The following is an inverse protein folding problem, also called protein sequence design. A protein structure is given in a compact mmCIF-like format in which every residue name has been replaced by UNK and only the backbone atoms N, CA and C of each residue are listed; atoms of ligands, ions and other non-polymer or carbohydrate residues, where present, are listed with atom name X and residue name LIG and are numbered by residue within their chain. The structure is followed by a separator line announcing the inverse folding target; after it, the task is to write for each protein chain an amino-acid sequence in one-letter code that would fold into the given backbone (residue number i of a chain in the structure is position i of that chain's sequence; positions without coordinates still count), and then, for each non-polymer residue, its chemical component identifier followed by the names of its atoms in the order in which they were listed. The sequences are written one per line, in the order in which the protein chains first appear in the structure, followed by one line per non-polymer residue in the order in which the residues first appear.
data_IF_489689439024
#
_entry.id   IF_489689439024
#
_cell.length_a   1.000
_cell.length_b   1.000
_cell.length_c   1.000
_cell.angle_alpha   90.00
_cell.angle_beta   90.00
_cell.angle_gamma   90.00
#
_symmetry.space_group_name_H-M   'P 1'
#
loop_
_entity.id
_entity.type
_entity.pdbx_description
1 polymer ?
#
# COMPACT_ATOMS: atom_id res chain seq x y z
N UNK A 1 -0.28 -49.42 22.97
CA UNK A 1 -1.61 -49.34 21.66
C UNK A 1 -3.02 -49.30 22.40
N UNK A 2 -3.32 -47.96 22.33
CA UNK A 2 -2.66 -46.80 21.43
C UNK A 2 -2.99 -45.36 22.48
N UNK A 3 -1.55 -44.62 22.91
CA UNK A 3 -1.72 -43.31 21.80
C UNK A 3 -2.72 -42.38 22.19
N UNK A 4 -2.15 -41.07 22.95
CA UNK A 4 -2.70 -40.40 23.49
C UNK A 4 -3.11 -39.01 22.55
N UNK A 5 -4.49 -39.20 22.72
CA UNK A 5 -5.41 -38.31 22.30
C UNK A 5 -5.28 -36.82 22.74
N UNK A 6 -4.06 -35.65 23.18
CA UNK A 6 -3.22 -35.18 23.45
C UNK A 6 -3.03 -33.65 22.62
N UNK A 7 -3.59 -34.16 21.26
CA UNK A 7 -3.06 -33.01 20.47
C UNK A 7 -4.07 -31.86 19.46
N UNK A 8 -4.87 -31.07 20.27
CA UNK A 8 -5.79 -30.18 19.91
C UNK A 8 -5.95 -29.29 21.00
N UNK A 9 -5.87 -27.96 20.41
CA UNK A 9 -6.13 -27.14 21.08
C UNK A 9 -5.30 -25.64 21.65
N UNK A 10 -4.36 -25.22 20.98
CA UNK A 10 -3.38 -24.05 21.65
C UNK A 10 -3.83 -23.61 20.20
N UNK A 11 -4.13 -22.43 20.15
CA UNK A 11 -4.24 -21.02 18.90
C UNK A 11 -2.80 -20.47 18.55
N UNK A 12 -2.87 -20.46 16.80
CA UNK A 12 -1.56 -20.17 16.49
C UNK A 12 -1.18 -19.03 17.07
N UNK A 13 0.32 -19.07 17.66
CA UNK A 13 0.89 -18.11 18.74
C UNK A 13 2.19 -17.67 17.37
N UNK A 14 1.94 -15.97 17.02
CA UNK A 14 2.50 -15.13 16.38
C UNK A 14 3.56 -14.52 17.21
N UNK A 15 4.71 -14.09 16.35
CA UNK A 15 5.18 -13.04 16.95
C UNK A 15 5.30 -12.23 15.60
N UNK A 16 4.99 -10.56 15.88
CA UNK A 16 5.41 -9.88 14.96
C UNK A 16 6.74 -8.73 15.17
N UNK A 17 7.28 -8.42 14.33
CA UNK A 17 8.51 -7.66 13.99
C UNK A 17 8.47 -6.71 13.68
N UNK A 18 8.22 -5.26 14.16
CA UNK A 18 8.11 -4.00 13.59
C UNK A 18 9.38 -3.06 14.01
N UNK A 19 9.59 -1.85 12.84
CA UNK A 19 10.51 -1.08 12.78
C UNK A 19 9.82 0.21 13.29
N UNK A 20 10.24 0.83 14.24
CA UNK A 20 9.93 2.03 15.09
C UNK A 20 8.69 1.79 15.63
N UNK A 21 7.79 3.03 16.13
CA UNK A 21 6.31 2.98 17.16
C UNK A 21 5.37 2.25 16.53
N UNK A 22 4.68 1.28 16.62
CA UNK A 22 3.86 1.07 16.02
C UNK A 22 2.50 2.57 16.24
N UNK A 23 2.80 3.22 17.05
CA UNK A 23 1.53 4.22 16.88
C UNK A 23 1.46 5.44 15.95
N UNK A 24 2.77 5.12 15.01
CA UNK A 24 2.94 6.44 14.01
C UNK A 24 1.78 6.03 12.47
N UNK A 25 1.34 6.94 12.16
CA UNK A 25 0.03 7.10 11.42
C UNK A 25 0.94 7.21 9.82
N UNK A 26 1.30 5.94 9.62
CA UNK A 26 1.36 5.52 8.34
C UNK A 26 0.46 4.53 7.36
N UNK A 27 0.50 3.88 6.42
CA UNK A 27 -0.29 3.23 6.01
C UNK A 27 0.42 1.78 6.08
N UNK A 28 1.48 1.30 6.33
CA UNK A 28 1.96 0.08 6.57
C UNK A 28 1.52 -0.23 8.45
N UNK A 29 1.95 0.71 9.41
CA UNK A 29 1.73 0.87 10.59
C UNK A 29 0.39 0.26 10.88
N UNK A 30 -0.82 1.25 9.94
CA UNK A 30 -2.47 1.17 10.02
C UNK A 30 -2.55 -0.68 9.40
N UNK A 31 -1.74 -1.04 8.88
CA UNK A 31 -1.63 -2.51 8.23
C UNK A 31 -2.00 -3.21 9.52
N UNK A 32 -0.12 -3.41 10.04
CA UNK A 32 0.30 -3.98 11.14
C UNK A 32 -0.44 -3.87 12.56
N UNK A 33 -1.05 -2.66 12.56
CA UNK A 33 -2.08 -2.51 13.85
C UNK A 33 -3.49 -3.86 14.14
N UNK A 34 -3.95 -3.37 12.63
CA UNK A 34 -5.22 -4.31 12.32
C UNK A 34 -5.30 -5.45 11.70
N UNK A 35 -4.14 -5.95 11.33
CA UNK A 35 -3.27 -7.40 11.34
C UNK A 35 -3.14 -7.79 12.62
N UNK A 36 -2.64 -7.57 13.47
CA UNK A 36 -2.80 -7.85 15.04
C UNK A 36 -3.98 -8.29 15.52
N UNK A 37 -5.14 -7.13 15.44
CA UNK A 37 -5.82 -7.00 16.21
C UNK A 37 -6.68 -8.27 16.12
N UNK A 38 -7.01 -8.70 14.56
CA UNK A 38 -7.71 -9.23 13.99
C UNK A 38 -7.46 -10.76 13.80
N UNK A 39 -5.82 -10.77 13.75
CA UNK A 39 -5.26 -11.89 14.38
C UNK A 39 -5.80 -12.98 15.52
N UNK A 40 -5.72 -11.58 17.07
CA UNK A 40 -6.14 -11.62 17.86
C UNK A 40 -7.51 -12.04 18.10
N UNK A 41 -8.39 -11.40 17.70
CA UNK A 41 -10.08 -12.04 17.13
C UNK A 41 -10.23 -13.38 17.12
N UNK A 42 -9.55 -13.53 15.57
CA UNK A 42 -9.84 -15.09 16.02
C UNK A 42 -9.24 -16.21 16.54
N UNK A 43 -8.64 -15.71 17.96
CA UNK A 43 -8.00 -16.57 18.51
C UNK A 43 -6.54 -16.98 19.07
N UNK A 44 -5.84 -16.43 18.04
CA UNK A 44 -4.27 -16.32 17.57
C UNK A 44 -3.69 -15.64 18.86
N UNK A 45 -2.35 -15.96 19.54
CA UNK A 45 -2.10 -15.11 20.53
C UNK A 45 -0.70 -14.26 19.72
N UNK A 46 -0.65 -12.93 19.65
CA UNK A 46 -0.15 -12.43 19.01
C UNK A 46 0.93 -11.18 19.69
N UNK A 47 2.40 -11.10 19.54
CA UNK A 47 3.28 -10.32 20.50
C UNK A 47 3.74 -9.67 19.46
N UNK A 48 3.98 -8.50 20.13
CA UNK A 48 4.76 -7.38 18.92
C UNK A 48 6.03 -6.71 19.88
N UNK A 49 6.65 -6.86 19.15
CA UNK A 49 8.03 -6.68 19.07
C UNK A 49 9.06 -5.30 18.49
N UNK A 50 8.98 -3.91 18.91
CA UNK A 50 9.37 -2.88 18.54
C UNK A 50 11.43 -3.06 18.13
N UNK A 51 11.23 -2.95 16.84
CA UNK A 51 13.06 -2.79 17.48
C UNK A 51 13.04 -1.72 16.51
N UNK A 52 14.02 -0.52 17.39
CA UNK A 52 14.45 1.16 16.65
C UNK A 52 14.72 1.20 15.55
N UNK A 53 13.97 2.62 14.74
CA UNK A 53 14.00 2.95 13.43
C UNK A 53 15.16 3.28 13.63
N UNK A 54 16.35 3.02 12.39
CA UNK A 54 17.35 3.53 12.12
C UNK A 54 17.61 3.92 10.82
N UNK A 55 18.04 5.16 10.73
CA UNK A 55 18.02 5.52 9.18
C UNK A 55 19.35 4.74 8.04
N UNK A 56 18.94 4.60 6.69
CA UNK A 56 19.63 3.58 6.02
C UNK A 56 20.93 4.48 5.41
N UNK A 57 22.33 4.38 5.68
CA UNK A 57 22.32 2.34 5.76
C UNK A 57 22.83 2.39 7.43
N UNK A 58 22.52 2.97 8.31
CA UNK A 58 22.92 2.93 9.24
C UNK A 58 22.29 1.90 10.49
N UNK A 59 21.23 1.63 9.70
CA UNK A 59 20.23 0.34 10.04
C UNK A 59 21.29 -1.12 9.75
N UNK A 60 22.19 -1.37 9.27
CA UNK A 60 23.25 -2.64 9.09
C UNK A 60 23.26 -3.05 10.46
N UNK A 61 24.00 -2.20 11.06
CA UNK A 61 24.33 -3.02 12.66
C UNK A 61 23.16 -3.50 13.39
N UNK A 62 23.06 -4.80 12.89
CA UNK A 62 22.52 -5.99 13.67
C UNK A 62 21.72 -5.00 14.78
N UNK A 63 20.05 -4.93 15.17
CA UNK A 63 19.84 -4.12 16.40
C UNK A 63 20.38 -4.37 17.17
N UNK A 64 21.04 -3.17 18.51
CA UNK A 64 21.27 -3.65 19.65
C UNK A 64 20.60 -4.25 20.38
N UNK A 65 20.54 -5.41 20.32
CA UNK A 65 20.04 -6.29 21.25
C UNK A 65 19.08 -7.51 20.54
N UNK A 66 19.25 -7.88 19.25
CA UNK A 66 18.93 -9.04 18.92
C UNK A 66 20.52 -10.13 18.34
N UNK A 67 21.65 -9.32 18.56
CA UNK A 67 22.46 -9.74 18.35
C UNK A 67 23.24 -10.21 20.13
N UNK A 68 23.10 -9.97 20.59
CA UNK A 68 23.06 -10.88 21.87
C UNK A 68 22.67 -12.14 22.81
N UNK A 69 21.22 -12.35 21.65
CA UNK A 69 20.38 -13.24 22.04
C UNK A 69 18.81 -12.69 21.52
N UNK A 70 18.17 -14.08 21.14
CA UNK A 70 16.96 -14.21 20.33
C UNK A 70 15.94 -14.52 21.78
N UNK A 71 15.56 -12.95 21.79
CA UNK A 71 14.38 -12.63 23.22
C UNK A 71 13.09 -14.12 23.01
N UNK A 72 12.72 -15.07 24.19
CA UNK A 72 12.59 -16.41 24.50
C UNK A 72 10.95 -16.06 23.75
N UNK A 73 10.17 -14.77 24.07
CA UNK A 73 8.58 -14.81 22.87
C UNK A 73 9.16 -15.16 21.89
N UNK A 74 10.46 -14.95 20.87
CA UNK A 74 10.14 -15.15 19.61
C UNK A 74 10.67 -16.61 19.20
N UNK A 75 11.51 -17.10 20.30
CA UNK A 75 11.32 -18.73 19.94
C UNK A 75 10.18 -19.46 20.27
N UNK A 76 9.34 -19.32 21.27
CA UNK A 76 8.08 -19.58 21.77
C UNK A 76 7.03 -19.73 20.76
N UNK A 77 7.50 -18.62 19.26
CA UNK A 77 6.28 -18.27 19.04
C UNK A 77 6.52 -19.83 18.07
N UNK A 78 4.94 -19.77 17.09
CA UNK A 78 5.13 -20.92 16.07
C UNK A 78 5.48 -20.43 14.81
N UNK A 79 5.21 -19.07 14.69
CA UNK A 79 5.97 -18.23 13.29
C UNK A 79 6.32 -16.95 14.28
N UNK A 80 7.41 -16.90 13.51
CA UNK A 80 7.81 -15.03 13.74
C UNK A 80 7.46 -14.40 12.00
N UNK A 81 7.01 -13.40 12.32
CA UNK A 81 6.17 -12.46 10.84
C UNK A 81 6.83 -11.41 11.57
N UNK A 82 8.01 -10.91 10.02
CA UNK A 82 8.98 -9.86 10.26
C UNK A 82 8.16 -8.74 9.27
N UNK A 83 8.10 -7.21 9.35
CA UNK A 83 7.90 -6.48 8.81
C UNK A 83 8.96 -5.89 8.05
N UNK A 84 8.86 -5.86 6.61
CA UNK A 84 10.19 -5.73 5.78
C UNK A 84 11.01 -4.10 6.46
N UNK A 85 10.31 -3.00 7.08
CA UNK A 85 10.70 -1.92 7.13
C UNK A 85 11.99 -2.54 8.60
N UNK A 86 11.75 -3.48 8.95
CA UNK A 86 12.99 -3.63 9.99
C UNK A 86 13.81 -4.77 9.35
N UNK A 87 14.19 -4.78 8.01
CA UNK A 87 14.65 -5.99 7.35
C UNK A 87 16.31 -5.58 7.58
N UNK A 88 16.85 -4.60 7.46
CA UNK A 88 18.20 -3.86 7.62
C UNK A 88 18.86 -4.33 8.57
N UNK A 89 18.44 -4.96 9.59
CA UNK A 89 19.10 -5.34 10.74
C UNK A 89 18.19 -6.82 11.44
N UNK A 90 17.64 -7.39 10.31
CA UNK A 90 16.71 -8.74 11.29
C UNK A 90 16.81 -10.09 10.11
N UNK A 91 17.94 -9.90 8.92
CA UNK A 91 18.46 -11.24 8.21
C UNK A 91 19.18 -11.99 9.35
N UNK A 92 20.00 -11.48 10.17
CA UNK A 92 21.01 -12.28 10.81
C UNK A 92 19.68 -13.08 12.32
N UNK A 93 19.12 -12.48 12.82
CA UNK A 93 17.85 -12.88 13.48
C UNK A 93 17.09 -14.04 12.46
N UNK A 94 16.19 -13.44 11.31
CA UNK A 94 15.60 -14.43 10.89
C UNK A 94 16.42 -15.65 10.45
N UNK A 95 17.49 -15.26 9.98
CA UNK A 95 18.36 -16.97 9.37
C UNK A 95 18.67 -17.79 11.26
N UNK A 96 19.04 -16.93 12.59
CA UNK A 96 19.07 -18.15 13.45
C UNK A 96 17.73 -18.41 14.37
N UNK A 97 16.37 -17.86 13.82
CA UNK A 97 15.15 -18.20 14.36
C UNK A 97 14.83 -19.64 13.40
N UNK A 98 15.03 -19.79 11.82
CA UNK A 98 14.86 -20.32 11.03
C UNK A 98 15.90 -21.53 11.08
N UNK A 99 17.10 -21.77 11.88
CA UNK A 99 17.55 -23.04 11.93
C UNK A 99 18.21 -23.22 13.64
N UNK A 100 16.66 -22.58 14.16
CA UNK A 100 16.36 -23.29 15.49
C UNK A 100 15.22 -23.90 15.72
N UNK A 101 14.69 -23.68 14.38
CA UNK A 101 13.13 -24.38 14.20
C UNK A 101 12.09 -23.56 13.87
N UNK A 102 12.10 -22.61 14.19
CA UNK A 102 11.01 -21.36 14.15
C UNK A 102 11.19 -20.93 12.50
N UNK A 103 10.14 -21.37 11.54
CA UNK A 103 9.57 -20.46 10.84
C UNK A 103 9.40 -18.70 10.89
N UNK A 104 10.02 -18.42 9.71
CA UNK A 104 10.24 -16.78 9.77
C UNK A 104 9.21 -16.04 8.37
N UNK A 105 8.16 -15.47 8.43
CA UNK A 105 7.30 -14.75 7.53
C UNK A 105 7.73 -13.51 7.09
N UNK A 106 8.49 -12.99 6.12
CA UNK A 106 7.99 -11.60 5.69
C UNK A 106 7.10 -10.76 5.61
N UNK A 107 6.35 -9.79 6.06
CA UNK A 107 5.62 -8.84 5.82
C UNK A 107 5.93 -8.11 4.91
N UNK A 108 5.72 -7.98 3.22
CA UNK A 108 6.16 -6.60 2.23
C UNK A 108 5.28 -6.34 1.96
N UNK A 109 5.18 -4.78 2.47
CA UNK A 109 4.33 -3.60 2.39
C UNK A 109 5.06 -3.09 0.77
N UNK A 110 6.52 -3.42 0.53
CA UNK A 110 7.32 -2.33 -0.71
C UNK A 110 8.91 -2.68 -0.55
N UNK A 111 9.09 -3.32 -1.67
CA UNK A 111 10.68 -3.21 -1.78
C UNK A 111 11.18 -1.62 -1.96
N UNK A 112 12.34 -1.04 -1.32
CA UNK A 112 12.87 0.02 -1.67
C UNK A 112 13.65 -0.16 -2.91
N UNK A 113 14.40 -1.40 -2.88
CA UNK A 113 14.44 -1.21 -4.61
C UNK A 113 13.94 -0.73 -5.87
N UNK A 114 12.65 -0.94 -5.48
CA UNK A 114 11.84 -0.28 -6.40
C UNK A 114 11.30 1.46 -6.39
N UNK A 115 11.84 1.78 -5.64
CA UNK A 115 11.47 3.47 -5.26
C UNK A 115 12.46 3.96 -5.90
N UNK A 116 13.86 3.10 -6.28
CA UNK A 116 15.11 3.60 -7.32
C UNK A 116 15.87 4.31 -6.18
N UNK A 117 16.81 5.55 -6.96
CA UNK A 117 17.70 6.89 -6.23
C UNK A 117 18.93 5.90 -5.94
N UNK A 118 19.95 7.07 -5.71
CA UNK A 118 20.87 6.08 -5.20
C UNK A 118 21.44 5.03 -4.32
N UNK A 119 20.85 4.80 -3.35
CA UNK A 119 21.06 3.76 -3.03
C UNK A 119 19.83 2.63 -3.02
N UNK A 120 19.75 2.51 -4.27
CA UNK A 120 18.98 1.25 -4.77
C UNK A 120 19.65 -0.20 -4.88
N UNK A 121 20.91 0.10 -5.10
CA UNK A 121 21.76 -1.43 -5.44
C UNK A 121 22.32 -1.76 -3.76
N UNK A 122 22.39 -0.89 -2.72
CA UNK A 122 22.04 -1.50 -1.50
C UNK A 122 21.10 -1.59 -1.00
N UNK A 123 19.78 -1.17 -1.12
CA UNK A 123 18.59 -1.51 -0.66
C UNK A 123 18.57 -3.02 -1.13
N UNK A 124 18.67 -3.42 -2.52
CA UNK A 124 18.27 -4.70 -3.53
C UNK A 124 19.17 -5.67 -2.63
N UNK A 125 20.70 -5.22 -2.45
CA UNK A 125 21.81 -6.26 -1.52
C UNK A 125 20.97 -6.92 -0.28
N UNK A 126 20.50 -5.40 0.54
CA UNK A 126 19.80 -5.61 1.96
C UNK A 126 18.45 -6.72 1.82
N UNK A 127 17.63 -6.47 1.34
CA UNK A 127 16.41 -7.14 1.17
C UNK A 127 16.34 -8.65 0.17
N UNK A 128 17.65 -8.31 -0.37
CA UNK A 128 17.74 -10.40 -0.86
C UNK A 128 18.07 -11.06 0.19
N UNK A 129 19.05 -10.56 1.03
CA UNK A 129 19.51 -10.91 2.05
C UNK A 129 19.07 -11.48 3.29
N UNK A 130 17.64 -10.57 3.69
CA UNK A 130 16.86 -10.73 4.09
C UNK A 130 15.48 -11.57 3.89
N UNK A 131 15.07 -11.28 2.88
CA UNK A 131 14.42 -12.32 2.33
C UNK A 131 14.53 -13.85 1.52
N UNK A 132 16.00 -14.05 1.71
CA UNK A 132 16.65 -15.27 1.16
C UNK A 132 16.62 -16.25 2.91
N UNK A 133 16.96 -15.10 4.04
CA UNK A 133 16.62 -15.58 5.42
C UNK A 133 15.02 -15.82 5.60
N UNK A 134 13.97 -15.60 5.31
CA UNK A 134 12.70 -16.06 5.52
C UNK A 134 12.78 -17.35 5.06
N UNK A 135 11.21 -17.98 5.59
CA UNK A 135 10.60 -19.15 5.02
C UNK A 135 9.99 -19.08 3.84
N UNK A 136 9.02 -18.10 4.09
CA UNK A 136 7.89 -17.47 3.35
C UNK A 136 7.65 -15.98 3.38
N UNK A 137 6.79 -15.33 2.47
CA UNK A 137 6.42 -14.17 2.42
C UNK A 137 4.61 -13.57 2.21
N UNK A 138 4.37 -13.01 2.72
CA UNK A 138 3.12 -11.95 2.78
C UNK A 138 3.55 -10.98 2.28
N UNK A 139 2.77 -10.50 1.03
CA UNK A 139 3.10 -9.34 0.10
C UNK A 139 1.75 -8.98 0.34
N UNK A 140 1.64 -7.24 -0.10
CA UNK A 140 0.36 -6.73 0.43
C UNK A 140 -0.30 -6.34 -1.09
N UNK A 141 0.24 -6.87 -2.40
CA UNK A 141 0.11 -7.12 -3.95
C UNK A 141 0.41 -7.96 -4.01
N UNK A 142 -0.03 -8.32 -5.52
CA UNK A 142 0.49 -9.22 -6.40
C UNK A 142 1.39 -8.60 -7.16
N UNK A 143 1.85 -7.03 -7.56
CA UNK A 143 2.83 -6.43 -7.90
C UNK A 143 4.27 -6.77 -6.95
N UNK A 144 3.88 -6.73 -5.59
CA UNK A 144 4.67 -6.59 -4.28
C UNK A 144 5.32 -8.38 -4.61
N UNK A 145 4.81 -8.97 -4.75
CA UNK A 145 5.01 -10.37 -5.14
C UNK A 145 6.12 -10.50 -6.01
N UNK A 146 5.21 -10.22 -7.16
CA UNK A 146 6.33 -10.92 -8.33
C UNK A 146 7.65 -9.80 -8.31
N UNK A 147 7.96 -8.69 -7.07
CA UNK A 147 9.13 -7.82 -7.01
C UNK A 147 9.88 -8.72 -6.38
N UNK A 148 9.39 -9.66 -5.21
CA UNK A 148 9.90 -10.25 -4.35
C UNK A 148 10.29 -11.75 -5.21
N UNK A 149 9.65 -12.26 -5.93
CA UNK A 149 9.88 -13.65 -6.57
C UNK A 149 11.20 -12.99 -7.47
N UNK A 150 11.11 -11.87 -8.24
CA UNK A 150 12.45 -11.53 -9.08
C UNK A 150 13.05 -11.25 -8.14
N UNK A 151 13.37 -11.18 -7.04
CA UNK A 151 14.61 -10.95 -5.89
C UNK A 151 14.96 -11.99 -5.76
N UNK A 152 14.69 -13.00 -5.15
CA UNK A 152 15.06 -14.13 -4.67
C UNK A 152 15.20 -15.62 -5.26
N UNK A 153 13.45 -15.97 -5.74
CA UNK A 153 13.08 -16.87 -6.58
C UNK A 153 12.86 -18.00 -5.27
N UNK A 154 12.41 -18.59 -5.88
CA UNK A 154 11.49 -19.81 -4.71
C UNK A 154 11.16 -19.82 -3.59
N UNK A 155 10.82 -18.53 -3.17
CA UNK A 155 10.07 -18.42 -1.70
C UNK A 155 8.45 -18.15 -2.06
N UNK A 156 8.03 -19.44 -1.03
CA UNK A 156 6.49 -19.15 -0.66
C UNK A 156 5.78 -18.08 -0.76
N UNK A 157 4.98 -17.94 -0.97
CA UNK A 157 4.37 -16.38 -1.32
C UNK A 157 2.89 -16.65 -1.07
N UNK A 158 2.29 -15.21 -0.58
CA UNK A 158 0.68 -15.19 -0.18
C UNK A 158 0.41 -13.72 -0.23
N UNK A 159 -0.77 -13.74 -1.07
CA UNK A 159 -0.60 -12.12 -2.19
C UNK A 159 -2.14 -11.66 -0.77
N UNK A 160 -2.02 -11.10 0.61
CA UNK A 160 -2.91 -9.99 1.26
C UNK A 160 -2.71 -8.77 1.35
N UNK A 161 -3.94 -8.16 0.68
CA UNK A 161 -4.10 -7.10 0.07
C UNK A 161 -4.73 -6.00 1.27
N UNK A 162 -4.25 -5.05 1.59
CA UNK A 162 -4.84 -3.90 2.23
C UNK A 162 -6.12 -3.97 2.22
N UNK A 163 -7.43 -3.91 3.25
CA UNK A 163 -8.87 -3.25 2.95
C UNK A 163 -9.13 -2.03 2.21
N UNK A 164 -10.55 -2.36 1.72
CA UNK A 164 -10.39 -0.62 1.61
C UNK A 164 -11.77 -0.08 2.15
N UNK A 165 -11.74 -0.18 3.69
CA UNK A 165 -12.66 0.11 4.68
C UNK A 165 -12.33 1.19 5.65
N UNK A 166 -11.63 2.41 4.92
CA UNK A 166 -11.79 3.55 5.37
C UNK A 166 -13.20 4.60 5.22
N UNK A 167 -13.83 4.22 4.88
CA UNK A 167 -15.19 4.96 3.54
C UNK A 167 -16.17 3.87 3.77
N UNK A 168 -17.36 3.90 3.94
CA UNK A 168 -18.62 3.62 3.31
C UNK A 168 -19.15 4.28 2.52
N UNK A 169 -18.91 4.14 1.43
CA UNK A 169 -18.81 5.29 0.45
C UNK A 169 -20.56 5.46 0.25
N UNK A 170 -21.23 3.92 0.13
CA UNK A 170 -22.85 4.21 0.72
C UNK A 170 -22.67 4.83 -1.44
N UNK A 171 -22.12 4.74 -2.19
CA UNK A 171 -22.42 5.30 -3.48
C UNK A 171 -22.89 4.13 -4.52
N UNK A 172 -24.08 4.30 -5.66
CA UNK A 172 -24.70 3.26 -6.28
C UNK A 172 -24.02 3.79 -7.69
N UNK A 173 -24.29 2.98 -8.59
CA UNK A 173 -23.98 3.05 -10.40
C UNK A 173 -24.97 4.29 -10.80
N UNK A 174 -25.98 4.48 -10.48
CA UNK A 174 -26.97 5.46 -10.51
C UNK A 174 -26.43 7.11 -9.92
N UNK A 175 -25.85 7.46 -8.59
CA UNK A 175 -24.83 8.40 -8.45
C UNK A 175 -23.35 8.74 -9.68
N UNK A 176 -22.92 7.60 -9.55
CA UNK A 176 -21.76 7.43 -10.86
C UNK A 176 -22.28 8.42 -11.88
N UNK A 177 -23.16 7.70 -12.85
CA UNK A 177 -24.22 8.50 -13.83
C UNK A 177 -24.11 9.75 -13.88
N UNK A 178 -24.74 9.92 -12.85
CA UNK A 178 -25.56 11.37 -12.69
C UNK A 178 -24.34 12.17 -12.87
N UNK A 179 -23.61 11.79 -11.59
CA UNK A 179 -22.33 12.61 -11.52
C UNK A 179 -21.22 12.95 -12.86
N UNK A 180 -21.21 11.52 -13.93
CA UNK A 180 -20.22 11.60 -15.01
C UNK A 180 -20.77 13.19 -15.92
N UNK A 181 -22.72 13.25 -15.71
CA UNK A 181 -22.72 14.26 -16.39
C UNK A 181 -22.60 15.74 -16.40
N UNK A 182 -22.27 15.99 -15.30
CA UNK A 182 -22.12 17.46 -14.40
C UNK A 182 -20.28 17.60 -14.90
N UNK A 183 -20.42 19.10 -15.25
CA UNK A 183 -19.52 20.15 -15.40
C UNK A 183 -19.24 21.33 -13.82
N UNK A 184 -18.06 21.65 -13.87
CA UNK A 184 -16.72 21.12 -13.86
C UNK A 184 -16.21 19.81 -14.12
N UNK A 185 -15.36 19.40 -14.99
CA UNK A 185 -14.86 17.97 -14.54
C UNK A 185 -14.15 17.89 -12.98
N UNK A 186 -14.49 18.05 -12.46
CA UNK A 186 -13.72 17.92 -10.82
C UNK A 186 -12.63 16.89 -10.43
N UNK A 187 -11.68 17.30 -10.33
CA UNK A 187 -10.01 15.78 -10.77
C UNK A 187 -10.00 16.06 -9.15
N UNK A 188 -9.85 15.06 -8.22
CA UNK A 188 -9.16 14.99 -6.88
C UNK A 188 -7.70 14.19 -6.98
N UNK A 189 -6.33 14.69 -6.23
CA UNK A 189 -5.26 14.06 -6.16
C UNK A 189 -5.15 13.63 -4.28
N UNK A 190 -5.14 12.58 -4.03
CA UNK A 190 -5.01 12.00 -2.93
C UNK A 190 -3.68 11.57 -2.28
N UNK A 191 -2.93 12.38 -1.54
CA UNK A 191 -1.70 12.01 -0.63
C UNK A 191 -1.08 13.29 -0.19
N UNK A 192 0.21 13.01 0.80
CA UNK A 192 1.13 13.82 0.72
C UNK A 192 1.66 14.89 -0.14
N UNK A 193 1.61 15.87 0.41
CA UNK A 193 2.25 16.99 -0.78
C UNK A 193 3.84 16.38 -0.93
N UNK A 194 4.45 15.72 -1.36
CA UNK A 194 5.74 15.20 -1.45
C UNK A 194 6.45 14.61 -3.28
N UNK A 195 7.32 15.22 -3.52
CA UNK A 195 7.80 15.43 -4.98
C UNK A 195 7.10 13.57 -5.63
N UNK A 196 7.54 12.87 -4.54
CA UNK A 196 6.97 11.27 -5.06
C UNK A 196 5.37 11.17 -5.44
N UNK A 197 4.79 12.18 -5.48
CA UNK A 197 3.38 12.33 -5.43
C UNK A 197 2.67 12.59 -6.57
N UNK A 198 3.75 13.19 -7.48
CA UNK A 198 3.84 13.33 -8.93
C UNK A 198 2.74 14.85 -9.17
N UNK A 199 2.24 15.80 -8.08
CA UNK A 199 1.23 16.81 -8.25
C UNK A 199 1.19 17.79 -9.00
N UNK A 200 2.69 18.16 -9.72
CA UNK A 200 3.09 18.83 -10.29
C UNK A 200 3.27 18.16 -12.04
N UNK A 201 3.31 17.22 -12.26
CA UNK A 201 2.73 16.54 -13.79
C UNK A 201 1.12 16.81 -13.85
N UNK A 202 0.19 16.54 -12.92
CA UNK A 202 -1.05 16.77 -12.77
C UNK A 202 -1.58 18.18 -13.21
N UNK A 203 -0.99 19.06 -12.74
CA UNK A 203 -0.91 20.36 -12.77
C UNK A 203 -0.38 20.74 -14.13
N UNK A 204 0.29 20.55 -14.60
CA UNK A 204 0.74 20.57 -16.00
C UNK A 204 0.21 20.27 -17.09
N UNK A 205 -0.58 18.68 -16.80
CA UNK A 205 -1.18 18.19 -17.61
C UNK A 205 -3.00 19.27 -17.69
N UNK A 206 -3.77 19.34 -17.01
CA UNK A 206 -4.84 19.81 -17.15
C UNK A 206 -4.65 20.68 -17.74
N UNK A 207 -4.24 21.87 -17.49
CA UNK A 207 -3.55 23.10 -18.74
C UNK A 207 -4.38 23.01 -20.01
N UNK A 208 -3.27 21.63 -20.61
CA UNK A 208 -3.99 21.01 -22.06
C UNK A 208 -5.50 20.82 -22.19
N UNK A 209 -6.06 19.68 -21.11
CA UNK A 209 -7.35 20.28 -21.31
C UNK A 209 -8.49 20.91 -21.64
N UNK A 210 -8.83 20.83 -22.68
CA UNK A 210 -9.89 21.90 -23.30
C UNK A 210 -11.59 21.66 -23.01
N UNK A 211 -11.82 21.67 -21.40
CA UNK A 211 -12.84 21.77 -20.95
C UNK A 211 -13.11 22.32 -19.43
N UNK A 212 -13.90 22.64 -18.79
CA UNK A 212 -14.39 23.10 -17.76
C UNK A 212 -14.03 22.11 -16.80
N UNK A 213 -12.83 22.27 -15.91
CA UNK A 213 -12.31 21.20 -15.06
C UNK A 213 -11.77 22.27 -13.31
N UNK A 214 -11.77 21.20 -12.31
CA UNK A 214 -11.43 21.97 -11.20
C UNK A 214 -10.35 20.76 -10.15
N UNK A 215 -9.30 21.22 -9.61
CA UNK A 215 -8.45 20.47 -9.33
C UNK A 215 -8.76 20.62 -7.67
N UNK A 216 -8.96 19.64 -6.68
CA UNK A 216 -8.26 19.00 -5.43
C UNK A 216 -7.43 18.48 -5.05
N UNK A 217 -6.78 19.16 -4.09
CA UNK A 217 -4.83 18.72 -3.81
C UNK A 217 -5.39 18.33 -2.32
N UNK A 218 -5.06 16.78 -1.68
CA UNK A 218 -5.65 16.61 -0.29
C UNK A 218 -4.86 15.97 0.24
N UNK A 219 -4.58 16.08 1.16
CA UNK A 219 -3.40 15.81 2.22
C UNK A 219 -2.34 15.89 2.93
N UNK A 220 -1.42 15.75 3.85
CA UNK A 220 -0.61 16.01 5.22
C UNK A 220 0.37 16.80 3.87
N UNK A 221 1.14 17.81 4.28
CA UNK A 221 1.83 18.71 3.95
C UNK A 221 3.56 18.42 4.60
N UNK A 222 4.16 17.64 4.86
CA UNK A 222 5.43 17.64 5.61
C UNK A 222 5.92 17.68 4.94
N UNK A 223 6.41 18.49 3.85
CA UNK A 223 7.36 19.03 2.79
C UNK A 223 6.81 20.68 2.60
N UNK A 224 7.37 21.60 3.28
CA UNK A 224 6.90 22.72 3.41
C UNK A 224 7.52 23.47 2.09
N UNK A 225 8.96 23.04 1.70
CA UNK A 225 9.46 23.82 -0.10
C UNK A 225 8.38 23.24 -0.88
N UNK A 226 8.10 21.56 -1.04
CA UNK A 226 7.62 21.42 -1.92
C UNK A 226 6.31 21.57 -1.80
N UNK A 227 5.70 21.77 -1.14
CA UNK A 227 4.62 22.45 -1.27
C UNK A 227 4.13 23.62 -1.33
N UNK A 228 5.08 24.74 -1.14
CA UNK A 228 5.12 26.06 -1.66
C UNK A 228 5.74 26.03 -3.40
N UNK A 229 6.47 24.86 -3.55
CA UNK A 229 6.66 24.99 -5.02
C UNK A 229 5.72 24.37 -5.95
N UNK A 230 5.09 23.67 -5.17
CA UNK A 230 3.23 23.14 -6.54
C UNK A 230 2.58 24.28 -6.69
N UNK A 231 2.48 25.18 -5.66
CA UNK A 231 1.37 26.30 -5.13
C UNK A 231 1.89 27.23 -6.63
N UNK A 232 3.23 27.62 -6.33
CA UNK A 232 3.65 28.29 -7.52
C UNK A 232 3.40 28.38 -8.88
N UNK A 233 3.74 27.12 -8.73
CA UNK A 233 3.73 26.25 -10.20
C UNK A 233 2.30 26.63 -10.67
N UNK A 234 1.16 26.26 -9.49
CA UNK A 234 -0.08 26.79 -10.28
C UNK A 234 -0.21 28.46 -10.77
N UNK A 235 -0.25 29.24 -10.05
CA UNK A 235 0.47 30.22 -10.15
C UNK A 235 0.95 30.90 -11.40
N UNK A 236 2.23 30.11 -11.40
CA UNK A 236 2.73 30.26 -13.12
C UNK A 236 2.26 30.03 -14.33
N UNK A 237 1.43 28.65 -14.46
CA UNK A 237 0.30 28.29 -15.29
C UNK A 237 -0.55 29.24 -15.21
N UNK A 238 -1.45 29.85 -14.49
CA UNK A 238 -2.20 30.71 -14.09
C UNK A 238 -3.79 29.79 -13.86
N UNK A 239 -3.50 29.00 -13.38
CA UNK A 239 -4.93 27.92 -12.88
C UNK A 239 -4.98 28.22 -11.20
N UNK A 240 -4.34 28.82 -10.64
CA UNK A 240 -4.51 29.10 -9.02
C UNK A 240 -6.07 29.30 -8.79
N UNK A 241 -7.02 29.89 -9.21
CA UNK A 241 -8.40 30.16 -9.09
C UNK A 241 -8.91 28.68 -9.16
N UNK A 242 -8.43 27.65 -9.65
CA UNK A 242 -8.92 26.48 -10.12
C UNK A 242 -8.21 25.13 -9.39
N UNK A 243 -7.73 25.42 -8.31
CA UNK A 243 -6.38 24.36 -7.91
C UNK A 243 -7.29 24.61 -6.37
N UNK A 244 -7.87 23.76 -5.50
CA UNK A 244 -7.87 23.70 -4.22
C UNK A 244 -7.12 22.96 -3.34
N UNK A 245 -6.41 23.50 -2.37
CA UNK A 245 -5.31 22.51 -1.50
C UNK A 245 -5.84 22.67 0.08
N UNK A 246 -6.25 21.37 0.04
CA UNK A 246 -6.97 21.37 1.80
C UNK A 246 -6.27 21.03 3.07
N UNK A 247 -5.42 20.35 2.62
CA UNK A 247 -4.12 19.99 3.45
C UNK A 247 -4.86 18.72 4.09
N UNK A 248 -4.71 18.59 5.29
CA UNK A 248 -5.42 16.89 5.88
C UNK A 248 -6.80 17.09 5.54
N UNK A 249 -7.43 16.15 6.00
CA UNK A 249 -8.98 16.17 6.03
C UNK A 249 -9.56 15.18 6.88
N UNK A 250 -10.78 15.78 7.56
CA UNK A 250 -11.15 14.90 8.30
C UNK A 250 -11.61 13.64 7.59
N UNK A 251 -11.81 12.17 8.05
CA UNK A 251 -12.77 11.37 6.86
C UNK A 251 -13.93 11.91 6.35
N UNK A 252 -14.93 12.11 7.39
CA UNK A 252 -15.98 13.00 6.49
C UNK A 252 -15.86 13.89 5.45
N UNK A 253 -14.98 15.13 5.64
CA UNK A 253 -14.90 15.73 4.97
C UNK A 253 -13.92 15.48 3.35
N UNK A 254 -13.26 14.48 3.68
CA UNK A 254 -12.70 13.93 2.49
C UNK A 254 -13.21 12.72 1.97
N UNK A 255 -14.71 11.95 2.33
CA UNK A 255 -15.56 11.56 2.07
C UNK A 255 -16.76 12.35 0.86
N UNK A 256 -16.99 13.54 1.60
CA UNK A 256 -17.59 14.75 0.39
C UNK A 256 -16.43 15.29 -0.86
N UNK A 257 -15.55 15.42 -0.61
CA UNK A 257 -14.58 15.92 -1.58
C UNK A 257 -14.87 14.28 -2.80
N UNK A 258 -14.09 13.38 -2.08
CA UNK A 258 -14.76 12.07 -3.32
C UNK A 258 -15.86 11.73 -4.04
N UNK A 259 -17.18 12.03 -3.44
CA UNK A 259 -18.44 11.95 -3.47
C UNK A 259 -18.78 12.82 -4.40
N UNK A 260 -18.21 14.11 -4.53
CA UNK A 260 -18.42 14.84 -5.69
C UNK A 260 -17.38 15.24 -6.71
N UNK A 261 -16.29 14.38 -6.70
CA UNK A 261 -15.06 14.24 -8.00
C UNK A 261 -15.73 13.31 -8.78
N UNK A 262 -15.12 13.58 -10.10
CA UNK A 262 -15.09 12.93 -10.96
C UNK A 262 -13.95 11.83 -11.17
N UNK A 263 -12.71 11.95 -11.31
CA UNK A 263 -11.59 11.10 -11.58
C UNK A 263 -10.70 11.15 -10.63
N UNK A 264 -10.17 10.24 -9.49
CA UNK A 264 -8.95 10.24 -9.04
C UNK A 264 -7.67 10.50 -9.79
N UNK A 265 -6.77 11.46 -9.40
CA UNK A 265 -6.04 11.69 -10.89
C UNK A 265 -4.56 11.78 -9.38
N UNK A 266 -3.47 10.69 -9.50
CA UNK A 266 -2.59 10.87 -8.85
C UNK A 266 -1.47 9.95 -9.47
N UNK A 267 -0.59 10.65 -10.61
CA UNK A 267 0.46 9.85 -11.33
C UNK A 267 1.86 10.38 -10.35
N UNK A 268 1.50 9.12 -9.63
CA UNK A 268 2.75 8.99 -8.25
C UNK A 268 4.33 8.04 -9.02
N UNK A 269 5.06 8.11 -8.39
CA UNK A 269 6.50 7.76 -9.18
C UNK A 269 6.65 6.75 -8.32
N UNK A 270 6.18 6.23 -7.12
CA UNK A 270 5.56 4.69 -6.74
C UNK A 270 4.71 5.00 -5.81
N UNK A 271 3.91 3.87 -5.71
CA UNK A 271 2.51 3.57 -4.71
C UNK A 271 2.94 2.20 -4.28
N UNK A 272 3.05 1.97 -2.52
CA UNK A 272 3.21 0.67 -2.10
C UNK A 272 2.03 -0.24 -2.59
N UNK A 273 1.04 0.27 -1.90
CA UNK A 273 -0.14 -0.41 -1.55
C UNK A 273 -1.67 0.29 -3.02
N UNK A 274 -1.80 1.00 -3.24
CA UNK A 274 -2.56 1.63 -4.05
C UNK A 274 -3.62 2.07 -3.47
N UNK A 275 -4.10 2.36 -2.17
CA UNK A 275 -5.15 2.51 -1.02
C UNK A 275 -5.83 3.97 -1.65
N UNK A 276 -5.07 4.81 -2.10
CA UNK A 276 -6.06 6.02 -2.51
C UNK A 276 -6.79 5.73 -3.79
N UNK A 277 -6.36 4.54 -4.66
CA UNK A 277 -7.10 4.41 -5.80
C UNK A 277 -8.12 3.37 -5.12
N UNK A 278 -7.99 2.31 -4.26
CA UNK A 278 -9.25 1.59 -3.60
C UNK A 278 -10.79 2.71 -3.43
N UNK A 279 -10.01 3.77 -2.33
CA UNK A 279 -10.76 4.63 -1.54
C UNK A 279 -11.60 5.33 -2.84
N UNK A 280 -10.53 6.04 -3.84
CA UNK A 280 -11.46 6.38 -4.79
C UNK A 280 -12.50 5.93 -6.02
N UNK A 281 -12.02 4.57 -6.06
CA UNK A 281 -13.12 3.36 -6.63
C UNK A 281 -14.50 3.21 -5.69
N UNK A 282 -13.90 3.46 -4.49
CA UNK A 282 -15.33 3.33 -3.32
C UNK A 282 -15.97 4.56 -4.11
N UNK A 283 -16.15 5.38 -4.11
CA UNK A 283 -16.73 6.23 -4.41
C UNK A 283 -17.13 6.41 -6.77
N UNK A 284 -16.61 5.54 -6.72
CA UNK A 284 -17.02 5.09 -8.46
C UNK A 284 -15.68 6.16 -9.49
N UNK A 285 -14.70 6.56 -8.60
CA UNK A 285 -13.73 7.17 -9.93
C UNK A 285 -12.94 6.37 -10.27
N UNK A 286 -12.82 7.06 -11.66
CA UNK A 286 -11.94 6.09 -12.42
C UNK A 286 -10.30 6.67 -12.00
N UNK A 287 -9.33 5.93 -11.87
CA UNK A 287 -7.58 6.61 -11.68
C UNK A 287 -6.94 6.90 -12.79
N UNK A 288 -6.28 8.09 -12.89
CA UNK A 288 -5.49 8.31 -13.38
C UNK A 288 -4.11 7.74 -12.74
N UNK A 289 -3.60 6.63 -12.77
CA UNK A 289 -2.28 6.22 -12.39
C UNK A 289 -1.34 5.74 -12.50
N UNK A 290 0.26 5.87 -11.92
CA UNK A 290 1.25 5.51 -12.74
C UNK A 290 0.95 3.92 -12.51
N UNK A 291 2.28 3.25 -13.65
CA UNK A 291 2.01 1.88 -13.10
C UNK A 291 3.07 1.41 -12.71
N UNK A 292 3.83 2.16 -11.88
CA UNK A 292 4.34 1.81 -10.81
C UNK A 292 3.85 1.25 -9.57
N UNK A 293 4.44 0.03 -8.72
CA UNK A 293 4.31 -0.37 -7.53
C UNK A 293 2.79 -0.75 -7.69
N UNK A 294 2.00 -0.93 -6.34
CA UNK A 294 0.56 -1.46 -6.18
C UNK A 294 -0.58 -0.94 -7.49
N UNK A 295 -0.27 0.15 -7.63
CA UNK A 295 -1.76 0.74 -8.49
C UNK A 295 -2.13 0.04 -9.59
N UNK A 296 -0.89 -0.80 -10.29
CA UNK A 296 -1.08 -1.58 -11.52
C UNK A 296 -2.15 -3.04 -10.96
N UNK A 297 -2.29 -3.07 -9.67
CA UNK A 297 -2.58 -4.52 -8.86
C UNK A 297 -4.29 -3.88 -8.99
N UNK A 298 -4.75 -2.65 -8.51
CA UNK A 298 -6.11 -1.92 -8.79
C UNK A 298 -6.45 -1.39 -9.63
N UNK A 299 -5.74 -0.56 -10.34
CA UNK A 299 -6.20 -0.41 -11.72
C UNK A 299 -5.69 -0.81 -13.05
N UNK A 300 -6.94 -1.12 -13.55
CA UNK A 300 -7.16 -1.62 -15.13
C UNK A 300 -7.27 -0.84 -15.91
N UNK A 301 -5.66 -0.94 -16.55
CA UNK A 301 -5.60 0.28 -17.95
C UNK A 301 -6.96 0.21 -18.78
N UNK A 302 -7.38 1.57 -19.59
CA UNK A 302 -8.57 1.69 -20.26
C UNK A 302 -9.77 1.19 -19.77
N UNK A 303 -10.19 0.25 -18.56
CA UNK A 303 -11.25 -0.24 -18.08
C UNK A 303 -12.20 0.84 -16.75
N UNK A 304 -11.20 0.79 -15.41
CA UNK A 304 -11.79 1.40 -14.57
C UNK A 304 -10.21 2.37 -14.29
N UNK A 305 -9.67 3.13 -15.02
CA UNK A 305 -8.57 3.81 -15.10
C UNK A 305 -7.62 3.97 -16.32
N UNK A 306 -6.34 5.12 -16.34
CA UNK A 306 -5.35 4.60 -17.23
C UNK A 306 -3.82 4.69 -16.09
N UNK A 307 -3.16 4.22 -16.91
CA UNK A 307 -1.62 3.49 -16.42
C UNK A 307 -0.85 4.41 -17.18
N UNK A 308 -0.20 5.61 -16.85
CA UNK A 308 0.90 6.79 -17.10
C UNK A 308 1.95 6.24 -16.91
N UNK A 309 3.11 7.18 -17.31
CA UNK A 309 4.48 7.28 -16.94
C UNK A 309 3.99 8.44 -15.70
N UNK A 310 4.68 8.07 -14.74
CA UNK A 310 4.77 9.60 -13.43
C UNK A 310 5.28 10.45 -13.86
N UNK A 311 5.78 11.09 -15.27
CA UNK A 311 6.72 12.23 -15.49
C UNK A 311 6.07 12.57 -17.07
N UNK A 312 5.33 12.06 -17.36
CA UNK A 312 4.88 11.91 -19.10
C UNK A 312 3.19 12.72 -18.51
N UNK A 313 3.65 13.97 -18.76
CA UNK A 313 2.73 14.92 -18.31
C UNK A 313 1.38 14.95 -19.67
N UNK A 314 2.01 14.67 -20.98
CA UNK A 314 1.29 14.33 -22.07
C UNK A 314 0.44 13.20 -22.09
N UNK A 315 0.91 12.49 -20.93
CA UNK A 315 0.11 10.70 -20.86
C UNK A 315 -0.99 10.99 -19.70
N UNK A 316 -1.00 11.44 -19.09
CA UNK A 316 -1.77 12.07 -17.87
C UNK A 316 -2.88 13.03 -18.85
N UNK A 317 -2.99 14.33 -19.24
CA UNK A 317 -3.28 15.00 -20.27
C UNK A 317 -4.15 14.37 -21.56
N UNK A 318 -3.91 13.61 -21.84
CA UNK A 318 -4.72 12.21 -22.98
C UNK A 318 -6.02 11.46 -21.95
N UNK A 319 -5.10 11.13 -20.62
CA UNK A 319 -6.38 10.64 -19.86
C UNK A 319 -7.31 11.38 -19.32
N UNK A 320 -7.19 12.48 -18.84
CA UNK A 320 -7.97 13.39 -18.57
C UNK A 320 -8.64 14.03 -19.82
N UNK A 321 -7.99 14.27 -20.90
CA UNK A 321 -9.28 15.20 -21.84
C UNK A 321 -10.07 13.70 -22.66
N UNK A 322 -10.09 12.51 -22.22
CA UNK A 322 -10.55 11.32 -22.38
C UNK A 322 -12.00 11.00 -21.57
N UNK A 323 -11.49 11.81 -20.48
CA UNK A 323 -12.61 12.28 -19.56
C UNK A 323 -13.35 12.66 -19.78
N UNK A 324 -12.91 14.02 -19.87
CA UNK A 324 -14.01 15.29 -20.38
C UNK A 324 -14.38 15.08 -21.49
N UNK A 325 -13.95 14.77 -22.68
CA UNK A 325 -14.40 14.43 -23.91
C UNK A 325 -15.71 13.37 -24.16
N UNK A 326 -15.36 12.35 -23.25
CA UNK A 326 -16.64 11.29 -23.20
C UNK A 326 -16.73 11.15 -21.98
N UNK A 327 -18.33 11.64 -21.74
CA UNK A 327 -18.73 11.50 -20.19
C UNK A 327 -19.40 10.03 -20.15
N UNK A 328 -19.88 9.18 -21.62
CA UNK A 328 -20.51 8.20 -21.23
C UNK A 328 -19.12 7.35 -20.61
N UNK A 329 -18.08 7.73 -21.39
CA UNK A 329 -16.55 6.46 -20.81
C UNK A 329 -16.41 7.01 -19.41
N UNK A 330 -16.03 8.07 -19.01
CA UNK A 330 -16.21 8.28 -17.83
C UNK A 330 -17.25 7.88 -16.82
N UNK A 331 -18.42 7.82 -17.14
CA UNK A 331 -19.47 6.95 -16.56
C UNK A 331 -19.22 5.79 -16.64
N UNK A 332 -18.69 4.70 -17.42
CA UNK A 332 -18.42 3.52 -17.69
C UNK A 332 -17.50 3.27 -16.73
N UNK A 333 -16.67 3.71 -16.97
CA UNK A 333 -14.33 3.80 -16.25
C UNK A 333 -15.25 3.66 -14.89
N UNK A 334 -15.95 4.64 -14.28
CA UNK A 334 -16.29 4.77 -12.91
C UNK A 334 -17.42 3.84 -12.29
N UNK A 335 -18.20 3.19 -13.29
CA UNK A 335 -18.83 1.99 -12.91
C UNK A 335 -17.87 0.64 -12.57
N UNK A 336 -17.04 0.52 -13.40
CA UNK A 336 -15.92 -0.11 -13.46
C UNK A 336 -15.21 0.12 -12.11
N UNK A 337 -14.79 1.22 -11.78
CA UNK A 337 -14.20 1.49 -11.26
C UNK A 337 -14.72 0.94 -8.94
N UNK A 338 -15.75 1.42 -9.42
CA UNK A 338 -16.66 0.58 -8.40
C UNK A 338 -16.90 -0.68 -8.15
N UNK A 339 -16.96 -1.07 -9.15
CA UNK A 339 -16.95 -3.03 -9.41
C UNK A 339 -15.71 -3.57 -9.08
N UNK A 340 -14.80 -2.49 -9.26
CA UNK A 340 -13.45 -3.33 -8.42
C UNK A 340 -13.48 -3.38 -7.67
N UNK A 341 -13.62 -2.41 -6.80
CA UNK A 341 -13.94 -1.59 -5.13
C UNK A 341 -14.65 -2.57 -4.56
N UNK A 342 -16.17 -2.96 -4.87
CA UNK A 342 -16.66 -4.27 -4.28
C UNK A 342 -16.33 -5.57 -4.49
N UNK A 343 -15.61 -5.87 -5.53
CA UNK A 343 -14.61 -7.08 -5.49
C UNK A 343 -13.36 -7.36 -4.75
N UNK A 344 -13.13 -6.43 -4.06
CA UNK A 344 -11.58 -6.19 -3.42
C UNK A 344 -11.93 -7.01 -1.85
N UNK A 345 -11.34 -8.22 -1.99
CA UNK A 345 -11.15 -8.54 -0.22
C UNK A 345 -11.30 -7.84 0.78
N UNK A 346 -12.51 -8.51 1.63
CA UNK A 346 -12.72 -7.58 3.42
C UNK A 346 -11.84 -8.43 3.28
N UNK A 347 -11.30 -7.23 5.44
CA UNK A 347 -10.42 -7.42 5.85
C UNK A 347 -10.37 -8.87 6.38
N UNK A 348 -11.71 -9.41 6.86
CA UNK A 348 -11.54 -10.69 7.06
C UNK A 348 -11.44 -11.76 6.36
N UNK A 349 -11.69 -11.53 5.24
CA UNK A 349 -10.82 -12.25 4.02
C UNK A 349 -9.48 -12.31 3.97
N UNK A 350 -8.89 -11.23 3.95
CA UNK A 350 -7.72 -11.26 3.70
C UNK A 350 -6.27 -11.66 4.91
N UNK A 351 -6.83 -11.22 6.67
CA UNK A 351 -6.64 -12.12 7.73
C UNK A 351 -6.46 -13.45 7.59
N UNK A 352 -8.33 -14.10 7.29
CA UNK A 352 -8.12 -15.40 6.93
C UNK A 352 -7.08 -16.26 6.36
N UNK A 353 -6.90 -15.65 5.11
CA UNK A 353 -5.80 -15.94 4.56
C UNK A 353 -4.22 -15.82 4.75
N UNK A 354 -4.38 -14.60 5.47
CA UNK A 354 -2.43 -14.68 6.60
C UNK A 354 -2.53 -15.62 7.23
N UNK A 355 -3.52 -15.88 8.35
CA UNK A 355 -3.12 -16.71 9.47
C UNK A 355 -3.19 -18.47 8.92
N UNK A 356 -4.18 -18.65 8.03
CA UNK A 356 -4.45 -20.45 7.24
C UNK A 356 -2.64 -20.05 6.82
N UNK A 357 -2.19 -19.53 5.56
CA UNK A 357 -0.95 -19.37 5.29
C UNK A 357 0.59 -19.16 6.43
N UNK A 358 0.10 -18.79 7.31
CA UNK A 358 0.47 -18.81 8.81
C UNK A 358 1.15 -19.99 9.26
N UNK A 359 0.04 -20.91 9.59
CA UNK A 359 -0.39 -22.32 9.93
C UNK A 359 0.51 -23.06 8.96
N UNK A 360 0.31 -23.30 7.70
CA UNK A 360 0.84 -23.94 6.83
C UNK A 360 2.14 -23.61 6.61
N UNK A 361 3.05 -22.71 7.00
CA UNK A 361 4.18 -22.49 7.00
C UNK A 361 4.92 -22.97 8.30
N UNK A 362 4.31 -23.23 9.60
CA UNK A 362 4.40 -23.93 10.55
C UNK A 362 4.72 -25.56 10.11
N UNK A 363 3.68 -25.96 9.64
CA UNK A 363 3.51 -27.40 9.16
C UNK A 363 4.42 -27.90 8.53
N UNK A 364 5.40 -26.94 7.35
CA UNK A 364 6.03 -27.61 6.29
C UNK A 364 7.13 -27.36 7.57
N UNK A 365 7.47 -26.35 8.39
CA UNK A 365 8.59 -26.32 9.54
C UNK A 365 8.82 -27.52 10.05
N UNK A 366 7.88 -28.13 10.80
CA UNK A 366 7.53 -29.34 11.42
C UNK A 366 7.85 -30.66 11.19
N UNK A 367 7.48 -30.65 9.66
CA UNK A 367 7.57 -31.78 8.98
C UNK A 367 9.05 -32.37 8.41
N UNK A 368 9.90 -31.11 8.31
CA UNK A 368 11.10 -30.99 7.41
C UNK A 368 12.35 -31.36 8.21
#
# INVERSE_FOLDING_TARGET
MGEDASARGHGLAVALVVAGDPGTTSGGFRYDRRLVAELRATGASVRVFSVPWRRYPLGVVDTPGLATGIPAGLREADVVVVDELAHPGTAGLASRLRRGGTPVVALVHHLRRAEGGRLAPVATLLERRFLRSCSAAVCVSGTTERDVLDLVGGITTHVAPPPADQFDPAVTPADVDRRAGESPLRVVSLGSLVPRKGHPTLLRAVVGVDADWEVAVVGPEPDPDHARAVRTLADDLSIADRVSFHGELSTADLAGVLRESHVLAVPSAYEGFGMAYLEGMGFGLPAVASAAGGASSVVADGENGFLVDPRDVAGVERALRALADDRDRLARMGRAALRRFERHPEWSDTVAGVRDFLAETREVADGG
#
